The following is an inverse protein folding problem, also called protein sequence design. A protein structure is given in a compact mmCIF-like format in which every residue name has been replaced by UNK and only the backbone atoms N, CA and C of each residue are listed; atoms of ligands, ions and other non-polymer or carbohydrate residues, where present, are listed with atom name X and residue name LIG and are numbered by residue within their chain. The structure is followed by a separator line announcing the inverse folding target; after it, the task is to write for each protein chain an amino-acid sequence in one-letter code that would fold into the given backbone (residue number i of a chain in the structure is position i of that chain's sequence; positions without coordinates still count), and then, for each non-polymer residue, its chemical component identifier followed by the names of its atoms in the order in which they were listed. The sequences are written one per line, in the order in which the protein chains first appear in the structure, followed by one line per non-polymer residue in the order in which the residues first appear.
data_IF_500786845830
#
_entry.id   IF_500786845830
#
_cell.length_a   1.000
_cell.length_b   1.000
_cell.length_c   1.000
_cell.angle_alpha   90.00
_cell.angle_beta   90.00
_cell.angle_gamma   90.00
#
_symmetry.space_group_name_H-M   'P 1'
#
loop_
_entity.id
_entity.type
_entity.pdbx_description
1 polymer ?
#
# COMPACT_ATOMS: atom_id res chain seq x y z
N UNK A 1 -3.70 -6.73 51.69
CA UNK A 1 -2.90 -7.23 50.70
C UNK A 1 -3.66 -7.46 49.81
N UNK A 2 -3.60 -6.62 48.52
CA UNK A 2 -4.90 -7.68 47.39
C UNK A 2 -3.52 -8.22 46.34
N UNK A 3 -3.32 -9.55 45.79
CA UNK A 3 -2.85 -10.31 45.11
C UNK A 3 -3.43 -9.88 43.63
N UNK A 4 -2.54 -9.47 43.10
CA UNK A 4 -2.65 -9.06 41.33
C UNK A 4 -2.90 -10.92 41.12
N UNK A 5 -4.05 -11.12 40.49
CA UNK A 5 -3.96 -11.82 39.65
C UNK A 5 -3.68 -11.99 38.23
N UNK A 6 -3.05 -12.14 37.49
CA UNK A 6 -2.90 -12.05 36.31
C UNK A 6 -4.01 -13.33 35.62
N UNK A 7 -4.47 -13.49 34.34
CA UNK A 7 -4.96 -14.40 34.05
C UNK A 7 -6.34 -14.40 34.19
N UNK A 8 -7.43 -13.60 33.36
CA UNK A 8 -8.81 -13.96 33.24
C UNK A 8 -9.47 -15.01 33.06
N UNK A 9 -10.55 -15.71 33.91
CA UNK A 9 -10.83 -17.08 33.60
C UNK A 9 -12.11 -16.78 33.19
N UNK A 10 -12.64 -16.87 31.61
CA UNK A 10 -14.22 -16.96 31.22
C UNK A 10 -14.50 -18.23 31.19
N UNK A 11 -15.84 -18.52 31.43
CA UNK A 11 -16.79 -19.66 31.73
C UNK A 11 -17.97 -19.51 30.44
N UNK A 12 -17.75 -20.98 29.48
CA UNK A 12 -18.68 -21.10 28.83
C UNK A 12 -19.52 -22.28 28.67
N UNK A 13 -21.03 -22.03 28.11
CA UNK A 13 -21.61 -23.08 28.96
C UNK A 13 -22.61 -23.23 27.43
N UNK A 14 -22.46 -24.58 26.52
CA UNK A 14 -23.46 -24.48 25.09
C UNK A 14 -24.83 -25.26 25.77
N UNK A 15 -25.42 -24.46 25.04
CA UNK A 15 -27.06 -25.45 24.85
C UNK A 15 -27.21 -25.57 23.58
N UNK A 16 -28.75 -26.45 23.13
CA UNK A 16 -28.57 -26.77 21.94
C UNK A 16 -29.84 -26.44 21.09
N UNK A 17 -29.28 -25.57 20.03
CA UNK A 17 -30.71 -25.02 18.92
C UNK A 17 -29.90 -24.02 18.04
N UNK A 18 -30.88 -24.12 16.68
CA UNK A 18 -30.60 -24.30 15.31
C UNK A 18 -30.01 -22.96 14.49
N UNK A 19 -29.41 -23.39 13.12
CA UNK A 19 -29.03 -22.39 12.41
C UNK A 19 -29.76 -20.99 11.65
N UNK A 20 -28.47 -20.05 11.53
CA UNK A 20 -28.32 -19.01 10.82
C UNK A 20 -27.57 -18.72 10.60
N UNK A 21 -26.92 -18.79 9.06
CA UNK A 21 -25.43 -18.73 8.39
C UNK A 21 -25.11 -17.36 8.26
N UNK A 22 -23.78 -16.41 8.49
CA UNK A 22 -23.52 -15.45 8.30
C UNK A 22 -22.33 -15.38 7.61
N UNK A 23 -22.14 -14.45 6.08
CA UNK A 23 -21.46 -14.59 4.70
C UNK A 23 -20.09 -14.35 5.40
N UNK A 24 -19.10 -15.17 5.29
CA UNK A 24 -17.89 -15.04 4.70
C UNK A 24 -17.25 -13.82 4.92
N UNK A 25 -15.71 -13.31 4.62
CA UNK A 25 -14.57 -14.76 4.73
C UNK A 25 -14.58 -15.91 6.22
N UNK A 26 -14.92 -17.01 6.40
CA UNK A 26 -14.92 -18.34 7.25
C UNK A 26 -13.00 -18.25 7.40
N UNK A 27 -12.79 -18.70 8.83
CA UNK A 27 -11.24 -18.94 9.19
C UNK A 27 -10.97 -20.54 8.59
N UNK A 28 -9.64 -20.84 8.37
CA UNK A 28 -8.68 -21.90 7.72
C UNK A 28 -8.96 -23.37 8.62
N UNK A 29 -9.38 -23.57 9.94
CA UNK A 29 -10.11 -24.48 10.75
C UNK A 29 -11.17 -24.47 11.36
N UNK A 30 -11.68 -25.62 11.39
CA UNK A 30 -13.13 -26.05 12.53
C UNK A 30 -12.34 -27.28 12.72
N UNK A 31 -12.76 -27.12 14.55
CA UNK A 31 -13.21 -28.30 15.85
C UNK A 31 -14.18 -28.79 15.34
N UNK A 32 -14.38 -30.37 15.22
CA UNK A 32 -15.66 -31.02 15.48
C UNK A 32 -16.42 -30.82 17.15
N UNK A 33 -17.59 -30.31 16.88
CA UNK A 33 -18.13 -29.92 18.36
C UNK A 33 -18.69 -31.11 18.76
N UNK A 34 -19.11 -32.67 17.70
CA UNK A 34 -19.23 -33.54 18.39
C UNK A 34 -18.51 -34.51 19.90
N UNK A 35 -17.03 -33.77 19.61
CA UNK A 35 -16.06 -34.08 20.62
C UNK A 35 -16.14 -33.26 22.22
N UNK A 36 -17.21 -32.59 22.10
CA UNK A 36 -18.05 -31.72 23.31
C UNK A 36 -19.61 -31.23 23.75
N UNK A 37 -19.51 -31.99 25.21
CA UNK A 37 -20.35 -31.65 25.67
C UNK A 37 -19.88 -31.13 27.08
N UNK A 38 -20.44 -30.12 27.71
CA UNK A 38 -19.75 -29.23 29.04
C UNK A 38 -19.58 -28.00 28.31
N UNK A 39 -19.32 -27.25 29.69
CA UNK A 39 -18.33 -26.00 29.73
C UNK A 39 -17.19 -25.70 29.14
N UNK A 40 -16.64 -24.74 28.52
CA UNK A 40 -15.15 -24.40 28.11
C UNK A 40 -14.40 -22.90 29.04
N UNK A 41 -13.54 -23.24 29.32
CA UNK A 41 -12.53 -22.09 29.95
C UNK A 41 -11.61 -21.50 28.92
N UNK A 42 -11.43 -20.35 28.60
CA UNK A 42 -10.31 -20.31 28.22
C UNK A 42 -9.51 -19.26 28.66
N UNK A 43 -8.56 -19.16 28.76
CA UNK A 43 -7.27 -18.24 29.77
C UNK A 43 -6.55 -17.89 28.56
N UNK A 44 -6.51 -16.46 28.28
CA UNK A 44 -5.87 -16.09 27.48
C UNK A 44 -4.98 -14.42 27.92
N UNK A 45 -3.80 -14.10 27.32
CA UNK A 45 -3.06 -12.80 27.55
C UNK A 45 -2.81 -12.09 26.14
N UNK A 46 -3.29 -10.84 25.98
CA UNK A 46 -2.98 -10.00 25.02
C UNK A 46 -1.59 -9.54 24.81
N UNK A 47 -0.82 -9.11 23.86
CA UNK A 47 0.09 -9.18 23.50
C UNK A 47 0.33 -8.18 22.85
N UNK A 48 0.66 -7.24 22.96
CA UNK A 48 1.04 -6.08 21.52
C UNK A 48 2.36 -5.30 22.15
N UNK A 49 3.02 -5.49 20.44
CA UNK A 49 4.56 -4.93 20.61
C UNK A 49 5.36 -6.19 21.32
N UNK A 50 5.00 -7.45 21.28
CA UNK A 50 5.87 -8.44 22.64
C UNK A 50 5.51 -7.94 23.89
N UNK A 51 4.66 -6.94 24.39
CA UNK A 51 4.50 -6.63 25.65
C UNK A 51 3.13 -6.73 25.99
N UNK A 52 2.90 -7.41 27.14
CA UNK A 52 1.15 -8.00 27.65
C UNK A 52 0.80 -6.67 28.33
N UNK A 53 -0.53 -6.55 27.04
CA UNK A 53 -1.62 -5.63 27.61
C UNK A 53 -2.47 -5.96 28.53
N UNK A 54 -2.06 -4.66 30.23
CA UNK A 54 -2.53 -5.33 31.10
C UNK A 54 -4.58 -4.59 31.63
N UNK A 55 -4.51 -3.96 30.59
CA UNK A 55 -5.96 -3.15 30.80
C UNK A 55 -6.88 -4.29 29.45
N UNK A 56 -6.60 -5.51 28.75
CA UNK A 56 -7.25 -6.11 28.24
C UNK A 56 -8.27 -7.02 28.59
N UNK A 57 -10.05 -6.42 28.47
CA UNK A 57 -10.63 -7.43 29.24
C UNK A 57 -10.91 -8.52 27.91
N UNK A 58 -10.69 -9.94 27.76
CA UNK A 58 -11.05 -10.82 27.07
C UNK A 58 -12.26 -11.78 27.20
N UNK A 59 -13.20 -11.81 26.34
CA UNK A 59 -14.75 -11.99 26.49
C UNK A 59 -14.61 -13.00 25.87
N UNK A 60 -15.51 -14.34 25.91
CA UNK A 60 -15.82 -15.26 25.34
C UNK A 60 -17.40 -15.26 25.17
N UNK A 61 -17.73 -15.74 24.03
CA UNK A 61 -19.05 -15.42 23.80
C UNK A 61 -19.97 -17.21 22.63
N UNK A 62 -20.72 -17.70 23.03
CA UNK A 62 -21.38 -18.47 22.55
C UNK A 62 -22.70 -18.61 22.65
N UNK A 63 -23.68 -18.36 21.47
CA UNK A 63 -24.96 -18.66 21.66
C UNK A 63 -25.59 -19.42 20.29
N UNK A 64 -26.93 -19.84 20.43
CA UNK A 64 -27.82 -20.82 19.86
C UNK A 64 -28.85 -19.66 18.60
N UNK A 65 -28.46 -17.96 18.79
CA UNK A 65 -29.20 -17.92 17.90
C UNK A 65 -28.71 -16.48 18.24
N UNK A 66 -28.26 -15.87 16.56
CA UNK A 66 -27.69 -14.54 16.62
C UNK A 66 -28.85 -13.44 16.65
N UNK A 67 -29.45 -13.57 17.60
CA UNK A 67 -30.77 -12.31 18.24
C UNK A 67 -30.10 -11.29 19.09
N UNK A 68 -29.17 -10.28 18.45
CA UNK A 68 -28.98 -9.21 19.35
C UNK A 68 -28.42 -8.23 18.57
N UNK A 69 -28.62 -7.32 17.58
CA UNK A 69 -27.79 -6.01 17.48
C UNK A 69 -27.08 -5.99 19.06
N UNK A 70 -26.17 -6.48 19.17
CA UNK A 70 -25.32 -5.56 19.75
C UNK A 70 -23.86 -5.85 18.70
N UNK A 71 -23.88 -5.06 17.81
CA UNK A 71 -22.45 -4.86 17.38
C UNK A 71 -22.33 -3.32 18.45
N UNK A 72 -20.95 -4.63 18.68
CA UNK A 72 -20.14 -4.20 19.75
C UNK A 72 -19.49 -3.16 18.63
N UNK A 73 -19.89 -1.99 18.20
CA UNK A 73 -19.90 -0.88 17.80
C UNK A 73 -18.94 -0.01 19.13
N UNK A 74 -17.80 0.25 18.95
CA UNK A 74 -17.18 1.24 20.01
C UNK A 74 -17.94 1.27 20.91
N UNK A 75 -17.11 0.40 21.92
CA UNK A 75 -17.55 0.81 23.67
C UNK A 75 -16.23 1.98 23.88
N UNK A 76 -16.80 3.45 24.00
CA UNK A 76 -15.93 4.42 23.66
C UNK A 76 -15.07 3.95 25.38
N UNK A 77 -15.83 3.51 26.60
CA UNK A 77 -15.25 3.50 27.50
C UNK A 77 -14.20 2.14 28.35
N UNK A 78 -13.76 1.19 26.94
CA UNK A 78 -13.31 0.11 26.86
C UNK A 78 -12.60 -0.10 25.50
N UNK A 79 -11.57 1.20 25.28
CA UNK A 79 -10.88 0.77 23.46
C UNK A 79 -9.84 0.10 23.32
N UNK A 80 -9.38 -0.83 24.38
CA UNK A 80 -8.57 -1.26 24.38
C UNK A 80 -9.62 -2.89 25.05
N UNK A 81 -10.53 -3.26 24.73
CA UNK A 81 -11.38 -4.65 24.68
C UNK A 81 -11.00 -5.51 23.82
N UNK A 82 -10.67 -6.69 23.67
CA UNK A 82 -10.25 -7.64 23.27
C UNK A 82 -11.04 -8.88 23.14
N UNK A 83 -12.14 -8.84 22.12
CA UNK A 83 -12.93 -10.34 22.13
C UNK A 83 -12.64 -11.01 21.50
N UNK A 84 -13.05 -12.71 22.33
CA UNK A 84 -12.27 -13.56 21.35
C UNK A 84 -13.35 -14.28 21.28
N UNK A 85 -14.20 -14.09 20.31
CA UNK A 85 -15.85 -14.89 19.96
C UNK A 85 -15.93 -16.09 19.16
N UNK A 86 -16.35 -17.23 19.98
CA UNK A 86 -16.23 -18.33 19.60
C UNK A 86 -17.67 -18.83 18.93
N UNK A 87 -17.63 -19.24 17.64
CA UNK A 87 -18.81 -19.18 16.65
C UNK A 87 -19.23 -21.01 16.45
N UNK A 88 -20.10 -21.24 16.81
CA UNK A 88 -20.25 -23.04 16.13
C UNK A 88 -21.30 -22.45 14.71
N UNK A 89 -20.49 -23.26 13.82
CA UNK A 89 -21.12 -23.72 11.99
C UNK A 89 -21.79 -25.38 12.98
N UNK A 90 -23.49 -25.13 12.61
CA UNK A 90 -23.71 -26.40 12.69
C UNK A 90 -24.88 -27.12 11.53
N UNK A 91 -23.50 -27.76 10.29
CA UNK A 91 -23.95 -28.37 9.49
C UNK A 91 -24.72 -29.29 10.02
N UNK A 92 -25.43 -30.01 8.75
CA UNK A 92 -25.37 -31.89 9.66
C UNK A 92 -24.46 -32.70 9.40
N UNK A 93 -23.52 -32.06 8.96
CA UNK A 93 -22.25 -33.30 9.18
C UNK A 93 -21.07 -32.94 9.46
N UNK A 94 -21.27 -31.53 9.93
CA UNK A 94 -20.00 -31.28 11.23
C UNK A 94 -20.41 -29.86 11.43
N UNK A 95 -19.63 -30.06 13.29
CA UNK A 95 -20.04 -29.53 14.04
C UNK A 95 -19.19 -28.59 14.12
N UNK A 96 -18.46 -27.17 14.19
CA UNK A 96 -17.42 -26.49 13.99
C UNK A 96 -17.51 -24.84 15.03
N UNK A 97 -16.49 -25.45 16.12
CA UNK A 97 -15.63 -24.01 16.86
C UNK A 97 -14.67 -22.89 16.20
N UNK A 98 -15.03 -21.81 16.10
CA UNK A 98 -14.37 -21.05 15.12
C UNK A 98 -13.66 -19.46 16.07
N UNK A 99 -12.37 -19.02 16.66
CA UNK A 99 -12.23 -17.78 17.47
C UNK A 99 -11.88 -16.83 16.47
N UNK A 100 -12.64 -15.50 17.05
CA UNK A 100 -12.12 -14.27 16.43
C UNK A 100 -11.85 -13.71 17.57
N UNK A 101 -10.70 -12.38 16.73
CA UNK A 101 -10.19 -11.47 17.62
C UNK A 101 -10.72 -10.01 17.54
N UNK A 102 -11.62 -9.25 18.68
CA UNK A 102 -12.14 -8.07 18.35
C UNK A 102 -11.28 -6.60 19.02
N UNK A 103 -11.38 -5.53 18.43
CA UNK A 103 -10.39 -4.35 19.16
C UNK A 103 -10.76 -3.17 18.65
N UNK A 104 -11.58 -2.43 19.99
CA UNK A 104 -12.22 -1.07 19.25
C UNK A 104 -12.82 -0.61 18.27
N UNK A 105 -13.86 -2.08 17.20
CA UNK A 105 -15.16 -2.57 16.31
C UNK A 105 -14.15 -2.33 15.29
N UNK A 106 -12.73 -2.78 15.18
CA UNK A 106 -11.65 -3.47 14.50
C UNK A 106 -11.52 -4.86 14.04
N UNK A 107 -11.30 -5.59 13.24
CA UNK A 107 -11.03 -7.52 13.23
C UNK A 107 -9.30 -7.20 12.99
N UNK A 108 -8.75 -7.51 14.33
CA UNK A 108 -7.55 -7.53 14.70
C UNK A 108 -7.22 -8.60 14.01
N UNK A 109 -7.64 -9.48 13.90
CA UNK A 109 -6.91 -11.45 13.65
C UNK A 109 -7.95 -12.08 12.96
N UNK A 110 -8.07 -12.88 12.07
CA UNK A 110 -8.58 -14.28 12.05
C UNK A 110 -7.24 -14.79 12.36
N UNK A 111 -7.13 -15.89 13.52
CA UNK A 111 -5.98 -16.70 14.03
C UNK A 111 -5.85 -17.55 13.09
N UNK A 112 -4.18 -17.42 12.31
CA UNK A 112 -4.26 -18.93 11.72
C UNK A 112 -3.73 -20.03 12.67
N UNK A 113 -3.92 -21.11 12.47
CA UNK A 113 -4.09 -22.17 13.06
C UNK A 113 -1.95 -23.06 13.11
N UNK A 114 -1.77 -23.24 13.73
CA UNK A 114 -2.34 -25.04 14.15
C UNK A 114 -2.61 -25.46 16.24
N UNK A 115 -2.04 -24.03 16.56
CA UNK A 115 -2.16 -24.43 18.60
C UNK A 115 -3.11 -24.72 19.05
N UNK A 116 -4.28 -25.17 18.71
CA UNK A 116 -5.09 -25.44 19.14
C UNK A 116 -5.05 -27.05 19.34
N UNK A 117 -4.22 -27.53 19.09
CA UNK A 117 -3.53 -28.87 19.61
C UNK A 117 -3.53 -29.26 21.12
N UNK A 118 -3.77 -28.72 21.97
CA UNK A 118 -3.57 -28.97 23.26
C UNK A 118 -5.31 -29.23 23.83
N UNK A 119 -6.26 -30.13 23.54
CA UNK A 119 -7.40 -30.58 24.42
C UNK A 119 -6.95 -31.23 25.52
N UNK A 120 -6.38 -30.49 26.64
CA UNK A 120 -6.54 -31.44 28.05
C UNK A 120 -7.67 -30.60 28.59
N UNK A 121 -8.77 -31.67 28.72
CA UNK A 121 -10.04 -31.73 29.47
C UNK A 121 -11.01 -30.35 28.48
N UNK A 122 -11.12 -29.40 28.10
CA UNK A 122 -12.18 -28.73 27.26
C UNK A 122 -11.71 -26.90 27.81
N UNK A 123 -10.49 -26.75 28.09
CA UNK A 123 -9.80 -26.15 28.15
C UNK A 123 -8.98 -25.06 27.03
N UNK A 124 -8.65 -23.99 26.83
CA UNK A 124 -8.27 -22.79 25.84
C UNK A 124 -7.04 -22.24 27.11
N UNK A 125 -5.61 -22.45 26.73
CA UNK A 125 -4.76 -22.15 27.69
C UNK A 125 -5.31 -22.87 29.34
N UNK A 126 -4.08 -22.14 30.09
CA UNK A 126 -4.03 -22.34 31.94
C UNK A 126 -3.47 -20.88 32.23
N UNK A 127 -3.71 -20.63 33.34
CA UNK A 127 -3.38 -19.51 34.03
C UNK A 127 -1.86 -19.41 34.05
N UNK A 128 -1.06 -20.62 34.26
CA UNK A 128 0.76 -20.63 34.30
C UNK A 128 1.21 -20.41 33.03
N UNK A 129 0.38 -20.86 31.31
CA UNK A 129 0.56 -20.81 30.44
C UNK A 129 -0.54 -20.27 29.79
N UNK A 130 -0.97 -18.95 29.69
CA UNK A 130 -2.09 -18.85 28.87
C UNK A 130 -2.15 -18.64 27.32
N UNK A 131 -3.10 -18.88 26.66
CA UNK A 131 -3.30 -18.47 25.33
C UNK A 131 -2.90 -17.08 24.62
N UNK A 132 -1.89 -16.96 23.82
CA UNK A 132 -1.39 -15.52 23.71
C UNK A 132 -2.25 -15.10 22.65
N UNK A 133 -2.58 -14.09 22.25
CA UNK A 133 -3.29 -12.79 21.56
C UNK A 133 -2.19 -12.16 21.33
N UNK A 134 -1.60 -12.43 20.07
CA UNK A 134 -0.30 -11.16 19.68
C UNK A 134 -1.81 -9.74 18.49
N UNK A 135 -1.79 -8.96 19.09
CA UNK A 135 -2.51 -7.74 18.02
C UNK A 135 -1.67 -6.90 17.54
N UNK A 136 -0.35 -7.15 17.50
CA UNK A 136 0.92 -6.46 17.06
C UNK A 136 0.54 -6.52 15.11
N UNK A 137 0.06 -5.04 14.91
CA UNK A 137 0.15 -5.35 13.33
C UNK A 137 1.56 -6.05 12.49
N UNK A 138 0.86 -6.63 11.64
CA UNK A 138 1.56 -7.10 10.99
C UNK A 138 2.88 -6.24 9.69
N UNK A 139 4.28 -6.24 10.07
CA UNK A 139 5.39 -5.35 9.28
C UNK A 139 5.70 -5.43 8.09
N UNK A 140 5.01 -4.83 7.14
CA UNK A 140 5.94 -4.84 5.87
C UNK A 140 6.75 -3.75 5.85
N UNK A 141 8.45 -4.77 5.63
CA UNK A 141 9.26 -3.53 5.70
C UNK A 141 9.57 -2.98 4.61
N UNK A 142 9.75 -1.89 4.80
CA UNK A 142 10.67 -1.03 3.59
C UNK A 142 11.56 -1.26 3.06
N UNK A 143 12.65 -1.67 3.39
CA UNK A 143 14.07 -2.00 2.79
C UNK A 143 14.35 -3.58 2.93
N UNK A 144 13.18 -4.69 2.87
CA UNK A 144 13.29 -6.12 2.89
C UNK A 144 12.59 -6.28 1.98
N UNK A 145 12.80 -7.80 1.38
CA UNK A 145 11.89 -8.43 0.72
C UNK A 145 10.89 -9.35 2.18
N UNK A 146 9.46 -8.87 1.54
CA UNK A 146 8.51 -9.72 2.65
C UNK A 146 7.73 -10.66 1.47
N UNK A 147 8.64 -11.30 0.62
CA UNK A 147 7.76 -12.45 -0.28
C UNK A 147 7.40 -13.88 1.08
N UNK A 148 8.28 -14.35 1.73
CA UNK A 148 8.25 -15.11 2.68
C UNK A 148 6.90 -14.87 3.77
N UNK A 149 6.83 -13.90 4.35
CA UNK A 149 5.71 -12.77 5.22
C UNK A 149 4.42 -13.35 4.50
N UNK A 150 4.50 -12.35 3.06
CA UNK A 150 3.81 -12.41 2.23
C UNK A 150 2.29 -13.82 2.03
N UNK A 151 3.71 -15.20 1.63
CA UNK A 151 2.95 -16.37 1.84
C UNK A 151 2.67 -17.08 3.17
N UNK A 152 3.13 -16.42 4.37
CA UNK A 152 2.93 -16.96 5.60
C UNK A 152 1.64 -16.41 6.10
N UNK A 153 0.91 -15.29 5.41
CA UNK A 153 -0.06 -14.74 5.98
C UNK A 153 -0.98 -14.74 4.76
N UNK A 154 -1.05 -15.61 3.74
CA UNK A 154 -1.80 -15.32 2.72
C UNK A 154 -3.12 -15.87 3.06
N UNK A 155 -3.99 -15.63 2.38
CA UNK A 155 -5.96 -15.54 2.80
C UNK A 155 -5.57 -15.20 4.35
N UNK A 156 -5.46 -14.49 5.13
CA UNK A 156 -5.76 -14.17 6.74
C UNK A 156 -5.38 -12.58 6.33
N UNK A 157 -6.58 -12.13 7.56
CA UNK A 157 -7.05 -10.79 8.17
C UNK A 157 -6.00 -10.45 9.21
N UNK A 158 -5.57 -9.06 8.89
CA UNK A 158 -4.78 -8.02 10.17
C UNK A 158 -4.88 -7.06 9.54
N UNK A 159 -4.21 -6.24 11.19
CA UNK A 159 -4.20 -4.91 10.72
C UNK A 159 -2.15 -5.15 10.38
N UNK A 160 -2.13 -4.03 9.31
CA UNK A 160 -1.02 -3.91 8.42
C UNK A 160 0.01 -2.81 8.23
N UNK A 161 1.12 -2.37 8.60
CA UNK A 161 1.93 -1.04 8.96
C UNK A 161 3.13 -1.46 8.00
N UNK A 162 3.02 -0.30 7.26
CA UNK A 162 4.26 -0.33 6.49
C UNK A 162 5.45 0.41 6.74
N UNK A 163 6.17 -0.57 7.31
CA UNK A 163 6.86 0.17 8.54
C UNK A 163 8.09 0.43 7.20
N UNK A 164 8.78 1.66 8.07
CA UNK A 164 9.98 2.96 7.08
C UNK A 164 9.49 3.16 6.02
N UNK A 165 7.74 3.54 5.74
CA UNK A 165 7.77 4.05 4.34
C UNK A 165 7.08 5.48 4.83
N UNK A 166 7.54 6.53 4.43
CA UNK A 166 6.55 7.68 4.30
C UNK A 166 5.89 7.66 2.96
N UNK A 167 4.66 8.82 3.15
CA UNK A 167 4.18 9.09 1.73
C UNK A 167 4.15 10.31 1.92
N UNK A 168 4.34 11.32 1.07
CA UNK A 168 4.45 12.69 1.36
C UNK A 168 2.93 13.43 0.96
N UNK A 169 2.55 14.25 1.60
CA UNK A 169 1.45 14.85 1.22
C UNK A 169 1.77 16.53 0.65
N UNK A 170 0.74 17.30 0.50
CA UNK A 170 0.91 18.31 -0.05
C UNK A 170 1.38 18.48 -1.91
N UNK A 171 0.36 18.08 -2.40
CA UNK A 171 0.05 17.61 -3.71
C UNK A 171 1.38 17.14 -4.07
N UNK A 172 1.91 16.27 -3.92
CA UNK A 172 3.23 15.37 -4.44
C UNK A 172 2.16 13.45 -4.97
N UNK A 173 2.56 13.41 -5.48
CA UNK A 173 2.34 11.64 -6.21
C UNK A 173 3.40 10.76 -5.70
N UNK A 174 2.94 9.81 -5.13
CA UNK A 174 3.61 8.62 -4.45
C UNK A 174 3.21 7.32 -5.24
N UNK A 175 3.93 6.88 -5.60
CA UNK A 175 3.66 5.43 -6.17
C UNK A 175 3.58 4.20 -5.12
N UNK A 176 2.09 3.73 -4.76
CA UNK A 176 1.84 2.36 -4.29
C UNK A 176 1.52 1.04 -4.84
N UNK A 177 1.72 -0.04 -4.25
CA UNK A 177 1.32 -1.71 -4.84
C UNK A 177 1.29 -1.87 -3.28
N UNK A 178 -0.46 -2.68 -3.31
CA UNK A 178 -0.06 -3.21 -1.61
C UNK A 178 -0.84 -4.71 -1.84
N UNK A 179 -0.24 -5.57 -1.19
CA UNK A 179 -0.56 -7.24 -1.48
C UNK A 179 -1.89 -7.66 -0.51
N UNK A 180 -3.02 -7.20 -0.47
CA UNK A 180 -4.20 -6.65 0.07
C UNK A 180 -5.37 -5.67 -1.25
N UNK A 181 -6.29 -6.19 -1.35
CA UNK A 181 -7.37 -5.20 -2.03
C UNK A 181 -8.05 -4.44 -0.64
N UNK A 182 -8.27 -3.15 -1.31
CA UNK A 182 -8.83 -2.54 -0.33
C UNK A 182 -10.14 -2.02 -1.35
N UNK A 183 -11.43 -2.28 -0.29
CA UNK A 183 -12.55 -1.28 -0.98
C UNK A 183 -13.11 -0.09 -0.90
N UNK A 184 -13.68 0.55 -1.80
CA UNK A 184 -14.04 2.36 -1.26
C UNK A 184 -14.34 2.80 0.27
N UNK A 185 -15.09 1.87 0.49
CA UNK A 185 -15.20 2.20 1.74
C UNK A 185 -13.82 1.91 3.10
N UNK A 186 -13.45 0.55 2.67
CA UNK A 186 -12.02 0.77 3.40
C UNK A 186 -10.82 1.87 3.29
N UNK A 187 -11.18 2.59 2.04
CA UNK A 187 -9.85 3.56 1.63
C UNK A 187 -10.41 4.80 2.23
N UNK A 188 -11.80 4.84 2.77
CA UNK A 188 -12.48 6.24 3.23
C UNK A 188 -11.92 5.98 4.54
N UNK A 189 -11.97 4.85 5.39
CA UNK A 189 -11.69 5.10 6.35
C UNK A 189 -10.30 4.49 7.08
N UNK A 190 -9.37 4.53 5.77
CA UNK A 190 -7.84 4.06 6.36
C UNK A 190 -7.29 5.72 5.95
N UNK A 191 -5.61 5.36 5.92
CA UNK A 191 -4.85 5.97 6.12
C UNK A 191 -4.31 6.82 4.07
N UNK A 192 -5.27 5.93 3.49
CA UNK A 192 -5.66 6.79 2.04
C UNK A 192 -6.89 7.28 2.27
N UNK A 193 -7.30 7.59 2.58
CA UNK A 193 -8.46 8.75 2.93
C UNK A 193 -8.27 10.17 2.28
N UNK A 194 -9.30 10.44 1.56
CA UNK A 194 -9.17 11.84 0.63
C UNK A 194 -8.21 11.67 -0.21
N UNK A 195 -7.51 10.33 -0.81
CA UNK A 195 -6.21 10.11 -1.81
C UNK A 195 -7.24 10.30 -2.90
N UNK A 196 -6.51 11.32 -3.96
CA UNK A 196 -6.86 10.42 -5.37
C UNK A 196 -5.71 9.08 -5.52
N UNK A 197 -6.25 8.66 -5.95
CA UNK A 197 -5.76 7.44 -6.52
C UNK A 197 -5.92 7.04 -7.83
N UNK A 198 -4.86 6.88 -8.66
CA UNK A 198 -5.24 6.44 -9.94
C UNK A 198 -4.55 5.19 -10.37
N UNK A 199 -4.33 4.35 -11.62
CA UNK A 199 -3.91 3.03 -12.20
C UNK A 199 -3.79 3.52 -13.18
N UNK A 200 -2.54 3.20 -14.27
CA UNK A 200 -2.00 3.24 -15.41
C UNK A 200 -2.92 2.67 -16.86
N UNK A 201 -3.39 3.62 -17.69
CA UNK A 201 -4.90 3.47 -18.66
C UNK A 201 -4.18 2.01 -19.00
N UNK A 202 -4.79 0.97 -19.11
CA UNK A 202 -4.31 -0.46 -19.80
C UNK A 202 -5.32 -0.66 -20.59
N UNK A 203 -6.24 -0.06 -20.94
CA UNK A 203 -7.82 -0.41 -21.96
C UNK A 203 -7.87 0.64 -22.95
N UNK A 204 -7.01 1.88 -22.89
CA UNK A 204 -7.24 2.85 -23.90
C UNK A 204 -6.16 3.33 -24.34
N UNK A 205 -6.07 4.06 -25.66
CA UNK A 205 -5.31 5.29 -26.04
C UNK A 205 -4.76 5.97 -24.90
N UNK A 206 -3.70 6.43 -25.28
CA UNK A 206 -3.63 7.86 -24.37
C UNK A 206 -1.64 7.74 -23.71
N UNK A 207 -1.70 7.09 -23.59
CA UNK A 207 -0.26 6.64 -23.25
C UNK A 207 0.89 6.83 -24.73
N UNK A 208 1.55 7.79 -24.95
CA UNK A 208 1.82 7.93 -26.22
C UNK A 208 3.10 8.58 -26.36
N UNK A 209 4.26 8.63 -27.30
CA UNK A 209 5.00 9.40 -27.40
C UNK A 209 5.10 10.25 -28.45
N UNK A 210 5.17 11.40 -28.55
CA UNK A 210 4.92 12.51 -29.37
C UNK A 210 6.10 13.19 -29.88
N UNK A 211 6.44 13.41 -31.06
CA UNK A 211 7.22 13.75 -32.34
C UNK A 211 8.88 14.47 -31.54
N UNK A 212 8.71 15.75 -30.50
CA UNK A 212 9.06 16.63 -29.90
C UNK A 212 9.75 15.45 -28.95
N UNK A 213 9.53 14.41 -28.90
CA UNK A 213 10.12 13.47 -27.87
C UNK A 213 9.54 13.30 -26.04
N UNK A 214 8.25 14.05 -25.72
CA UNK A 214 7.42 13.88 -24.85
C UNK A 214 6.51 12.77 -24.74
N UNK A 215 6.94 12.35 -23.54
CA UNK A 215 6.13 11.11 -23.39
C UNK A 215 5.06 11.25 -22.41
N UNK A 216 3.52 10.65 -22.76
CA UNK A 216 2.37 11.30 -22.36
C UNK A 216 2.12 9.98 -21.78
N UNK A 217 1.67 9.97 -20.32
CA UNK A 217 1.42 8.57 -19.47
C UNK A 217 -0.42 8.74 -19.18
N UNK A 218 -1.10 7.96 -19.81
CA UNK A 218 -2.41 8.30 -19.22
C UNK A 218 -3.12 7.66 -17.73
N UNK A 219 -3.50 7.85 -16.85
CA UNK A 219 -3.85 7.57 -15.72
C UNK A 219 -5.30 7.88 -15.65
N UNK A 220 -6.41 6.57 -14.80
CA UNK A 220 -7.40 6.74 -15.02
C UNK A 220 -8.02 6.64 -12.93
N UNK A 221 -8.67 7.49 -12.67
CA UNK A 221 -9.14 7.27 -11.34
C UNK A 221 -10.01 6.56 -11.10
N UNK A 222 -9.60 5.63 -10.02
CA UNK A 222 -10.09 4.33 -9.41
C UNK A 222 -10.61 4.84 -8.02
N UNK A 223 -11.42 4.59 -7.25
CA UNK A 223 -12.12 4.25 -6.14
C UNK A 223 -11.53 2.85 -5.10
N UNK A 224 -11.13 1.59 -5.48
CA UNK A 224 -10.56 0.47 -5.38
C UNK A 224 -9.27 0.54 -5.52
N UNK A 225 -8.39 -0.67 -4.48
CA UNK A 225 -7.13 -1.02 -4.86
C UNK A 225 -7.48 -1.99 -5.16
N UNK A 226 -6.67 -3.36 -6.34
CA UNK A 226 -6.27 -4.50 -6.15
C UNK A 226 -5.26 -5.02 -6.03
N UNK A 227 -4.80 -5.89 -5.05
CA UNK A 227 -3.54 -6.72 -4.45
C UNK A 227 -2.60 -7.15 -5.77
N UNK A 228 -1.70 -6.41 -5.66
CA UNK A 228 -0.67 -6.51 -6.52
C UNK A 228 -0.26 -5.46 -7.38
N UNK A 229 -1.33 -4.95 -7.67
CA UNK A 229 -1.52 -4.04 -8.88
C UNK A 229 -0.91 -2.28 -8.14
N UNK A 230 -0.02 -1.86 -9.56
CA UNK A 230 0.95 -0.69 -8.97
C UNK A 230 -0.36 0.68 -9.03
N UNK A 231 -0.06 1.43 -8.22
CA UNK A 231 -0.89 2.95 -8.40
C UNK A 231 -0.54 3.77 -8.15
N UNK A 232 -0.42 4.99 -8.45
CA UNK A 232 0.12 6.27 -8.06
C UNK A 232 -1.11 7.27 -7.16
N UNK A 233 -1.13 7.70 -6.03
CA UNK A 233 -1.74 8.61 -4.82
C UNK A 233 -1.01 9.60 -4.53
N UNK A 234 -2.53 10.67 -4.42
CA UNK A 234 -1.71 12.13 -3.96
C UNK A 234 -2.92 12.56 -3.01
N UNK A 235 -2.67 13.40 -2.14
CA UNK A 235 -3.47 14.21 -1.32
C UNK A 235 -3.31 15.64 -1.58
N UNK A 236 -4.42 16.43 -1.46
CA UNK A 236 -4.28 18.03 -1.52
C UNK A 236 -3.91 18.62 -0.08
N UNK A 237 -4.06 17.48 1.17
CA UNK A 237 -3.39 18.17 2.54
C UNK A 237 -2.49 18.33 2.92
N UNK A 238 -1.80 18.73 3.69
CA UNK A 238 -0.18 19.51 4.04
C UNK A 238 0.72 18.20 4.90
N UNK A 239 0.14 17.54 5.39
CA UNK A 239 0.89 16.94 6.78
C UNK A 239 0.92 14.95 5.79
N UNK A 240 2.27 14.94 5.89
CA UNK A 240 3.20 13.44 5.03
C UNK A 240 2.39 12.64 6.52
N UNK A 241 2.60 11.36 5.28
CA UNK A 241 1.73 9.80 6.68
C UNK A 241 3.33 9.04 6.87
N UNK A 242 4.11 8.46 7.89
CA UNK A 242 4.94 7.91 8.24
C UNK A 242 4.40 6.17 8.73
N UNK A 243 4.86 5.60 8.35
CA UNK A 243 4.40 4.05 8.93
C UNK A 243 2.76 3.79 8.21
N UNK A 244 2.54 4.16 7.58
CA UNK A 244 0.83 4.10 7.40
C UNK A 244 0.56 2.95 7.99
N UNK A 245 -0.41 2.40 8.18
CA UNK A 245 -1.10 1.56 9.16
C UNK A 245 -2.22 1.40 8.49
N UNK A 246 -2.96 0.26 8.00
CA UNK A 246 -4.41 -0.15 6.95
C UNK A 246 -4.72 -1.63 7.85
N UNK A 247 -5.84 -1.42 8.78
CA UNK A 247 -6.36 -2.01 9.73
C UNK A 247 -7.36 -3.53 8.93
N UNK A 248 -7.57 -4.25 9.53
CA UNK A 248 -8.22 -5.50 9.11
C UNK A 248 -8.64 -5.58 7.54
N UNK A 249 -7.14 -5.65 7.06
CA UNK A 249 -6.91 -6.29 5.63
C UNK A 249 -6.74 -7.60 4.92
N UNK A 250 -7.44 -8.09 4.09
CA UNK A 250 -6.61 -9.26 4.19
C UNK A 250 -5.83 -9.90 3.16
N UNK A 251 -4.61 -10.56 3.02
CA UNK A 251 -3.74 -10.77 2.07
C UNK A 251 -4.05 -12.23 1.39
N UNK A 252 -4.15 -11.70 -0.03
CA UNK A 252 -4.61 -12.76 -1.07
C UNK A 252 -3.07 -13.60 -1.14
N UNK A 253 -2.16 -13.21 -1.09
CA UNK A 253 -0.79 -14.21 -1.54
C UNK A 253 -0.77 -13.49 -2.80
N UNK A 254 -1.19 -12.52 -3.67
CA UNK A 254 -1.03 -12.28 -5.05
C UNK A 254 0.34 -11.37 -4.85
N UNK A 255 1.00 -11.78 -5.96
CA UNK A 255 2.56 -11.40 -6.37
C UNK A 255 2.55 -9.86 -7.16
N UNK A 256 3.41 -9.50 -6.61
CA UNK A 256 3.12 -8.01 -8.00
C UNK A 256 3.00 -7.93 -9.10
N UNK A 257 1.93 -7.16 -10.16
CA UNK A 257 1.75 -7.24 -10.84
C UNK A 257 2.25 -6.54 -11.80
N UNK A 258 2.67 -6.28 -12.90
CA UNK A 258 2.79 -5.60 -14.39
C UNK A 258 1.74 -5.23 -15.13
N UNK A 259 1.39 -4.21 -14.80
CA UNK A 259 0.09 -2.89 -16.23
C UNK A 259 0.90 -2.52 -17.06
N UNK A 260 0.76 -2.81 -18.34
CA UNK A 260 1.24 -2.40 -19.47
C UNK A 260 0.38 -1.33 -19.73
N UNK A 261 0.63 -0.15 -20.46
CA UNK A 261 0.16 0.91 -21.42
C UNK A 261 -0.55 0.00 -22.63
N UNK A 262 -1.89 0.60 -23.00
CA UNK A 262 -2.61 -0.03 -24.31
C UNK A 262 -1.68 -0.52 -25.49
N UNK A 263 -1.06 0.44 -26.01
CA UNK A 263 0.34 0.22 -26.60
C UNK A 263 1.31 -0.95 -26.25
N UNK A 264 1.61 -1.01 -25.52
CA UNK A 264 2.58 -2.15 -24.87
C UNK A 264 4.04 -1.71 -24.51
N UNK A 265 3.98 -0.12 -24.64
CA UNK A 265 5.43 0.41 -24.36
C UNK A 265 5.82 1.05 -23.19
N UNK A 266 4.72 1.26 -22.30
CA UNK A 266 5.27 1.33 -21.07
C UNK A 266 4.79 0.19 -20.26
N UNK A 267 5.65 0.02 -19.14
CA UNK A 267 4.71 -0.73 -18.24
C UNK A 267 5.23 -0.29 -16.83
N UNK A 268 4.16 -0.59 -16.02
CA UNK A 268 4.27 -0.04 -14.73
C UNK A 268 4.37 -1.12 -13.40
N UNK A 269 5.44 -0.93 -12.78
CA UNK A 269 5.66 -2.40 -12.05
C UNK A 269 5.86 -2.30 -10.94
N UNK A 270 4.64 -2.98 -9.48
CA UNK A 270 4.58 -3.06 -8.37
C UNK A 270 6.07 -4.23 -8.04
N UNK A 271 6.23 -3.92 -6.27
CA UNK A 271 7.46 -4.04 -5.99
C UNK A 271 6.71 -4.87 -4.35
N UNK A 272 7.44 -5.95 -3.79
CA UNK A 272 7.29 -6.03 -2.55
C UNK A 272 8.78 -6.45 -1.95
N UNK A 273 9.93 -6.09 -2.08
CA UNK A 273 11.18 -6.18 -2.29
C UNK A 273 11.86 -5.36 -3.07
N UNK A 274 12.76 -4.80 -2.32
CA UNK A 274 13.57 -3.76 -2.81
C UNK A 274 14.29 -3.90 -4.22
N UNK A 275 13.94 -3.84 -5.56
CA UNK A 275 14.22 -3.59 -6.68
C UNK A 275 15.43 -2.61 -7.22
N UNK A 276 16.55 -3.26 -7.24
CA UNK A 276 17.59 -2.50 -7.71
C UNK A 276 17.50 -2.15 -9.44
N UNK A 277 17.53 -0.66 -9.23
CA UNK A 277 17.15 0.23 -10.74
C UNK A 277 18.92 0.50 -10.77
N UNK A 278 19.33 -0.21 -12.05
CA UNK A 278 20.63 0.06 -12.50
C UNK A 278 21.03 1.42 -12.65
N UNK A 279 22.04 2.27 -12.25
CA UNK A 279 22.20 3.83 -12.95
C UNK A 279 22.07 3.73 -14.50
N UNK A 280 21.85 4.61 -14.47
CA UNK A 280 22.35 4.91 -16.19
C UNK A 280 21.60 4.06 -17.41
N UNK A 281 20.11 3.31 -16.57
CA UNK A 281 19.75 2.65 -17.55
C UNK A 281 18.21 3.21 -17.61
N UNK A 282 18.67 4.01 -18.68
CA UNK A 282 17.05 4.58 -19.10
C UNK A 282 15.67 4.13 -19.40
N UNK A 283 15.98 2.51 -19.85
CA UNK A 283 14.70 1.53 -19.72
C UNK A 283 13.94 1.89 -18.53
N UNK A 284 14.52 2.37 -16.90
CA UNK A 284 13.70 2.25 -15.83
C UNK A 284 13.96 3.37 -15.35
N UNK A 285 12.66 3.87 -14.62
CA UNK A 285 12.41 5.27 -14.13
C UNK A 285 11.44 5.02 -12.78
N UNK A 286 11.52 6.41 -11.70
CA UNK A 286 11.46 6.36 -10.60
C UNK A 286 10.28 7.89 -10.50
N UNK A 287 9.24 7.61 -10.01
CA UNK A 287 8.47 8.50 -9.35
C UNK A 287 9.34 9.45 -8.02
N UNK A 288 10.03 10.98 -8.60
CA UNK A 288 10.78 11.20 -7.92
C UNK A 288 9.71 12.66 -7.09
N UNK A 289 10.90 13.77 -7.13
CA UNK A 289 10.10 15.20 -6.17
C UNK A 289 9.65 15.92 -7.57
N UNK A 290 8.68 17.02 -7.59
CA UNK A 290 8.17 17.37 -8.52
C UNK A 290 7.23 16.81 -9.62
N UNK A 291 6.85 15.34 -8.90
CA UNK A 291 5.24 14.82 -9.85
C UNK A 291 5.76 14.79 -11.04
N UNK A 292 7.38 14.32 -11.15
CA UNK A 292 8.20 13.97 -12.56
C UNK A 292 9.13 12.31 -12.35
N UNK A 293 9.42 11.77 -13.88
CA UNK A 293 9.91 10.52 -13.65
C UNK A 293 11.19 10.75 -14.00
N UNK A 294 12.02 10.34 -13.05
CA UNK A 294 13.60 10.30 -13.20
C UNK A 294 14.34 9.31 -13.39
N UNK A 295 15.15 9.14 -14.37
CA UNK A 295 16.58 7.76 -13.90
C UNK A 295 17.16 7.63 -13.06
N UNK A 296 17.34 6.67 -12.29
CA UNK A 296 18.10 6.08 -11.53
C UNK A 296 19.90 6.83 -12.05
N UNK A 297 20.08 8.39 -10.89
CA UNK A 297 21.17 8.66 -11.04
C UNK A 297 22.41 8.47 -9.94
N UNK A 298 22.39 7.49 -9.04
CA UNK A 298 23.20 6.67 -8.32
C UNK A 298 23.26 5.49 -8.56
N UNK A 299 24.64 5.08 -8.14
CA UNK A 299 24.89 3.30 -7.88
C UNK A 299 24.02 2.76 -7.02
N UNK A 300 23.49 1.73 -6.60
CA UNK A 300 22.69 1.09 -5.95
C UNK A 300 21.53 1.82 -5.48
N UNK A 301 20.66 2.46 -6.45
CA UNK A 301 19.01 2.80 -6.32
C UNK A 301 18.41 1.78 -6.45
N UNK A 302 17.78 1.74 -5.05
CA UNK A 302 16.84 0.39 -5.32
C UNK A 302 15.16 1.14 -4.55
N UNK A 303 13.98 0.59 -6.01
CA UNK A 303 13.11 1.02 -5.71
C UNK A 303 12.47 -0.02 -4.46
N UNK A 304 12.35 0.72 -3.35
CA UNK A 304 11.90 -0.53 -1.70
C UNK A 304 10.46 -0.79 -1.93
N UNK A 305 10.40 -1.76 -0.91
CA UNK A 305 9.05 -2.47 -1.28
C UNK A 305 7.84 -1.47 -0.78
N UNK A 306 6.97 -2.42 -1.76
CA UNK A 306 5.14 -1.69 -1.77
C UNK A 306 5.27 -0.57 -2.79
N UNK A 307 6.42 -0.42 -4.02
CA UNK A 307 6.50 0.83 -4.35
C UNK A 307 6.24 0.38 -5.51
N UNK A 308 5.89 0.75 -6.94
CA UNK A 308 6.35 1.01 -8.48
C UNK A 308 6.97 1.70 -9.23
N UNK A 309 7.72 0.53 -9.99
CA UNK A 309 8.62 1.80 -10.71
C UNK A 309 8.05 1.42 -12.41
N UNK A 310 8.65 2.85 -13.56
CA UNK A 310 8.38 2.69 -15.00
C UNK A 310 9.37 1.76 -15.45
N UNK A 311 8.80 0.45 -16.48
CA UNK A 311 10.02 0.43 -17.49
C UNK A 311 9.24 0.76 -18.82
N UNK A 312 10.24 1.26 -19.55
CA UNK A 312 10.21 1.76 -20.95
C UNK A 312 10.33 0.73 -22.25
N UNK A 313 9.83 0.60 -23.52
CA UNK A 313 10.44 -0.39 -24.81
C UNK A 313 11.92 0.32 -24.53
N UNK A 314 12.62 -0.16 -25.08
CA UNK A 314 13.84 -0.02 -26.14
C UNK A 314 13.77 1.39 -26.95
N UNK A 315 13.16 1.49 -27.58
CA UNK A 315 12.46 2.11 -29.04
C UNK A 315 12.07 3.91 -27.97
N UNK A 316 11.05 3.63 -27.38
CA UNK A 316 10.18 4.37 -26.23
C UNK A 316 11.50 5.46 -25.89
N UNK A 317 12.37 4.81 -24.94
CA UNK A 317 13.53 4.82 -24.02
C UNK A 317 14.26 5.85 -24.90
N UNK A 318 14.93 5.35 -26.08
CA UNK A 318 16.11 6.22 -26.50
C UNK A 318 15.34 7.25 -27.30
N UNK A 319 14.21 7.87 -27.33
CA UNK A 319 13.45 9.01 -28.03
C UNK A 319 12.80 10.33 -26.76
N UNK A 320 12.44 9.42 -25.16
CA UNK A 320 12.14 10.29 -24.54
C UNK A 320 13.11 11.89 -23.84
N UNK A 321 12.26 12.81 -24.21
CA UNK A 321 13.26 13.95 -23.65
C UNK A 321 12.19 14.61 -21.92
N UNK A 322 11.01 14.49 -22.44
CA UNK A 322 9.81 14.89 -21.33
C UNK A 322 8.79 13.92 -20.69
N UNK A 323 8.31 13.70 -19.47
CA UNK A 323 7.14 13.14 -18.74
C UNK A 323 6.26 14.22 -18.86
N UNK A 324 4.49 13.62 -19.13
CA UNK A 324 3.77 13.99 -19.12
C UNK A 324 2.40 13.11 -18.14
N UNK A 325 2.13 13.66 -17.53
CA UNK A 325 0.94 13.03 -16.70
C UNK A 325 -0.60 13.47 -17.19
N UNK A 326 -0.95 12.42 -18.11
CA UNK A 326 -2.73 12.82 -18.50
C UNK A 326 -3.47 12.35 -17.62
N UNK A 327 -4.49 12.81 -16.61
CA UNK A 327 -5.00 12.23 -15.68
C UNK A 327 -6.30 12.41 -16.38
N UNK A 328 -7.37 12.67 -17.40
CA UNK A 328 -8.37 12.46 -17.99
C UNK A 328 -9.40 13.31 -17.65
N UNK A 329 -9.22 14.31 -16.41
CA UNK A 329 -9.55 15.45 -15.62
C UNK A 329 -8.66 16.54 -16.75
N UNK A 330 -9.50 17.49 -17.30
CA UNK A 330 -9.05 18.69 -18.29
C UNK A 330 -7.62 19.27 -18.34
N UNK A 331 -6.91 18.72 -17.27
CA UNK A 331 -5.18 19.70 -17.19
C UNK A 331 -4.31 18.25 -16.88
N UNK A 332 -3.93 17.92 -18.10
CA UNK A 332 -2.83 17.49 -18.23
C UNK A 332 -1.79 18.63 -18.26
N UNK A 333 -1.02 18.21 -16.67
CA UNK A 333 -0.34 18.31 -16.43
C UNK A 333 1.14 18.37 -16.63
N UNK A 334 1.60 19.07 -17.55
CA UNK A 334 3.27 18.81 -18.00
C UNK A 334 4.46 19.06 -16.62
N UNK A 335 5.20 18.16 -16.68
CA UNK A 335 6.49 18.22 -16.10
C UNK A 335 7.49 18.23 -16.96
N UNK A 336 8.72 19.24 -17.28
CA UNK A 336 9.96 19.42 -17.58
C UNK A 336 10.72 18.38 -16.75
N UNK A 337 11.78 17.32 -17.13
CA UNK A 337 13.04 17.12 -16.45
C UNK A 337 14.15 18.15 -16.98
N UNK A 338 14.71 18.73 -16.39
CA UNK A 338 15.98 19.77 -16.70
C UNK A 338 17.05 19.14 -16.90
N UNK A 339 17.23 17.48 -16.53
CA UNK A 339 18.19 16.51 -16.57
C UNK A 339 17.65 15.79 -18.14
N UNK A 340 16.71 15.99 -18.72
CA UNK A 340 16.31 15.43 -19.96
C UNK A 340 16.34 16.51 -20.94
N UNK A 341 17.31 17.64 -20.66
CA UNK A 341 17.77 18.44 -21.90
C UNK A 341 19.06 17.12 -22.38
N UNK A 342 19.02 17.22 -23.54
CA UNK A 342 20.19 16.95 -24.11
C UNK A 342 20.70 18.33 -23.91
N UNK A 343 21.51 18.07 -23.39
CA UNK A 343 23.10 19.26 -23.49
C UNK A 343 23.13 18.93 -25.19
N UNK A 344 22.95 19.80 -26.12
CA UNK A 344 23.33 20.35 -27.37
C UNK A 344 24.80 20.40 -26.80
N UNK A 345 25.94 19.14 -26.86
CA UNK A 345 27.32 19.59 -27.24
C UNK A 345 27.67 20.85 -27.69
N UNK A 346 28.68 22.13 -27.11
CA UNK A 346 28.10 23.15 -27.32
C UNK A 346 29.02 23.34 -29.00
N UNK A 347 27.65 23.08 -29.84
CA UNK A 347 27.56 23.70 -31.29
C UNK A 347 27.33 25.35 -31.43
N UNK A 348 28.54 25.75 -30.88
CA UNK A 348 28.24 27.14 -31.51
C UNK A 348 26.73 28.38 -30.80
N UNK A 349 26.62 28.59 -30.23
CA UNK A 349 25.47 29.01 -30.26
C UNK A 349 24.75 30.16 -31.00
N UNK A 350 23.33 29.77 -32.06
CA UNK A 350 22.68 30.97 -32.92
C UNK A 350 22.46 32.29 -32.32
N UNK A 351 22.56 33.07 -32.07
CA UNK A 351 22.81 34.83 -31.60
C UNK A 351 21.85 35.32 -32.52
N UNK A 352 20.69 35.45 -31.83
CA UNK A 352 19.59 36.82 -32.79
C UNK A 352 19.68 37.89 -32.24
N UNK A 353 19.28 39.27 -32.81
CA UNK A 353 18.56 40.20 -32.68
C UNK A 353 17.13 40.13 -32.38
N UNK A 354 16.71 41.45 -31.06
CA UNK A 354 14.96 41.08 -30.87
C UNK A 354 14.43 41.08 -32.31
N UNK A 355 14.58 41.46 -33.58
CA UNK A 355 13.82 41.07 -34.73
C UNK A 355 13.65 39.61 -35.01
N UNK A 356 14.20 39.09 -34.71
CA UNK A 356 14.81 37.21 -34.78
C UNK A 356 15.55 36.96 -35.91
N UNK A 357 16.38 38.07 -35.98
CA UNK A 357 17.50 38.06 -37.47
C UNK A 357 18.39 37.72 -36.57
N UNK A 358 19.25 36.24 -37.62
CA UNK A 358 20.21 35.45 -37.08
C UNK A 358 21.43 36.42 -37.19
N UNK A 359 22.24 36.74 -36.32
CA UNK A 359 23.07 37.58 -36.13
C UNK A 359 24.90 36.80 -37.06
N UNK A 360 25.00 35.62 -36.44
CA UNK A 360 25.93 34.88 -36.55
C UNK A 360 26.04 33.96 -37.92
N UNK A 361 26.82 33.75 -39.17
CA UNK A 361 26.61 33.00 -39.93
C UNK A 361 28.22 32.23 -39.75
N UNK A 362 27.73 31.09 -39.82
CA UNK A 362 28.84 29.32 -39.69
C UNK A 362 29.86 29.41 -38.68
N UNK A 363 29.98 30.70 -38.14
CA UNK A 363 31.45 30.36 -37.22
C UNK A 363 31.07 31.29 -35.94
N UNK A 364 30.96 30.76 -34.64
CA UNK A 364 31.12 31.56 -33.44
C UNK A 364 31.44 33.03 -33.42
N UNK A 365 30.84 34.30 -33.22
CA UNK A 365 31.23 35.20 -32.82
C UNK A 365 31.12 35.18 -31.55
N UNK A 366 32.35 35.23 -30.89
CA UNK A 366 32.52 35.32 -29.45
C UNK A 366 31.63 36.55 -28.47
N UNK A 367 30.65 36.27 -28.18
CA UNK A 367 30.25 37.70 -26.95
C UNK A 367 31.07 39.06 -27.03
N UNK A 368 32.09 39.13 -26.82
CA UNK A 368 33.38 39.79 -26.58
C UNK A 368 33.04 41.03 -28.16
N UNK A 369 32.65 40.41 -29.43
CA UNK A 369 32.54 41.04 -31.02
C UNK A 369 30.84 41.89 -31.08
N UNK A 370 30.65 41.12 -30.51
CA UNK A 370 28.98 42.16 -30.07
C UNK A 370 28.95 43.63 -29.88
N UNK A 371 28.24 44.23 -30.53
CA UNK A 371 28.03 45.30 -30.45
C UNK A 371 26.87 45.30 -29.27
N UNK A 372 27.03 47.09 -28.08
CA UNK A 372 26.21 46.63 -27.08
C UNK A 372 24.50 46.44 -27.71
N UNK A 373 23.81 45.96 -26.94
CA UNK A 373 22.68 45.91 -27.16
C UNK A 373 22.18 44.48 -26.68
N UNK A 374 20.91 44.28 -26.75
CA UNK A 374 20.27 42.74 -26.52
C UNK A 374 20.05 42.25 -27.50
N UNK A 375 20.74 40.64 -27.15
CA UNK A 375 20.50 39.55 -28.20
C UNK A 375 19.96 38.32 -27.78
N UNK A 376 19.08 37.58 -28.12
CA UNK A 376 18.67 36.35 -27.67
C UNK A 376 19.96 35.00 -28.38
N UNK A 377 20.63 34.23 -27.14
CA UNK A 377 21.13 33.46 -27.41
C UNK A 377 21.15 32.01 -26.33
N UNK A 378 20.75 31.23 -27.00
CA UNK A 378 20.14 29.56 -26.37
C UNK A 378 18.43 29.70 -25.85
N UNK A 379 17.86 30.90 -26.38
CA UNK A 379 16.44 30.91 -26.10
C UNK A 379 16.60 32.22 -24.85
N UNK A 380 17.88 32.39 -24.69
CA UNK A 380 17.83 33.23 -23.65
C UNK A 380 18.51 35.02 -23.78
N UNK A 381 17.38 35.83 -22.96
CA UNK A 381 17.63 36.90 -23.30
C UNK A 381 19.28 37.56 -22.86
N UNK A 382 20.41 37.83 -23.35
CA UNK A 382 21.27 38.72 -22.86
C UNK A 382 21.90 40.36 -23.29
N UNK A 383 22.37 40.84 -22.49
CA UNK A 383 22.69 42.48 -22.56
C UNK A 383 23.94 42.37 -22.78
N UNK A 384 24.96 42.73 -23.95
CA UNK A 384 25.87 43.13 -23.95
C UNK A 384 26.15 44.46 -24.09
N UNK A 385 26.91 45.05 -23.23
CA UNK A 385 27.21 46.02 -22.98
C UNK A 385 29.22 46.38 -22.86
#
# INVERSE_FOLDING_TARGET
MINRIQGLMALLVMGSASLMAQSNPFPDKSIPAFKYQGSMTVTAQVIQNGEVVTDADVAVYCGDDFRGEDEVGNDPTHPNLVYLTAFGDYTANHQYLHFRVYTGGHIFTCVPDPALDYMYHGSIGKTSDPYIIDITPVSLVNNADNSDLLAAWKDKTCDVVLSGRSLTKAGAWNTLCLPFPMTAEQIATSNLSDAIIKELDSSSDGTSLAADGTLTLKFITVTSIEAGKPYIVRWEGSSGLVNPVFSSVTFTGTIPSVVASYDGTVSFVGTYSPVLLPKDVKTNLYMGAGNTLYYPNVNNFYVNACRAYFQLSPVVASKVKAFVFDFEEDDATSFFNEELRVKNEESAAAVYDLSGRRINSQFSIPNSQLKDGIYIVNGKKILIR
#
